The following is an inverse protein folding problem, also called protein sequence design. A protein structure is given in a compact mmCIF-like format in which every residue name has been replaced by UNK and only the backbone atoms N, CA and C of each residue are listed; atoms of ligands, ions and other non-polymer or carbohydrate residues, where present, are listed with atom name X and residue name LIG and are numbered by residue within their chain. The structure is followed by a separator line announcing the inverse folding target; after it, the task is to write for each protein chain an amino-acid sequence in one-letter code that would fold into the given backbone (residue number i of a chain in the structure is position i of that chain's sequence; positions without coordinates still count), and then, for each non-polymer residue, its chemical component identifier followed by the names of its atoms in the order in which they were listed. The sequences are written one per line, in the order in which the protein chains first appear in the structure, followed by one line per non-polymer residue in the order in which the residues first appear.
data_IF_685474525291
#
_entry.id   IF_685474525291
#
_cell.length_a   1.000
_cell.length_b   1.000
_cell.length_c   1.000
_cell.angle_alpha   90.00
_cell.angle_beta   90.00
_cell.angle_gamma   90.00
#
_symmetry.space_group_name_H-M   'P 1'
#
loop_
_entity.id
_entity.type
_entity.pdbx_description
1 polymer ?
#
# COMPACT_ATOMS: atom_id res chain seq x y z
N UNK A 1 -9.91 12.41 -7.64
CA UNK A 1 -10.44 10.95 -7.94
C UNK A 1 -9.70 10.62 -9.29
N UNK A 2 -9.02 9.35 -9.05
CA UNK A 2 -8.34 8.55 -9.85
C UNK A 2 -9.27 9.03 -11.18
N UNK A 3 -9.00 9.05 -12.60
CA UNK A 3 -9.23 8.93 -13.77
C UNK A 3 -10.18 7.90 -14.14
N UNK A 4 -9.81 6.52 -13.63
CA UNK A 4 -10.15 5.70 -14.18
C UNK A 4 -10.98 5.10 -13.36
N UNK A 5 -11.47 5.50 -12.37
CA UNK A 5 -12.86 4.75 -11.30
C UNK A 5 -14.44 4.77 -12.63
N UNK A 6 -15.16 4.02 -13.24
CA UNK A 6 -16.05 4.32 -13.64
C UNK A 6 -17.32 4.36 -12.15
N UNK A 7 -18.71 4.90 -12.68
CA UNK A 7 -19.01 5.50 -11.84
C UNK A 7 -19.60 5.38 -10.50
N UNK A 8 -19.03 4.05 -10.07
CA UNK A 8 -18.45 3.31 -8.32
C UNK A 8 -17.56 4.09 -7.77
N UNK A 9 -17.59 3.85 -6.41
CA UNK A 9 -17.19 4.60 -5.76
C UNK A 9 -15.42 3.59 -4.99
N UNK A 10 -15.53 2.76 -5.53
CA UNK A 10 -14.63 1.48 -5.32
C UNK A 10 -14.72 0.67 -6.41
N UNK A 11 -13.02 0.23 -6.45
CA UNK A 11 -12.89 -1.09 -7.21
C UNK A 11 -13.64 -2.77 -6.35
N UNK A 12 -14.33 -3.36 -7.18
CA UNK A 12 -14.14 -4.63 -7.00
C UNK A 12 -13.19 -5.37 -6.06
N UNK A 13 -12.98 -6.48 -5.50
CA UNK A 13 -11.82 -7.21 -5.11
C UNK A 13 -11.31 -7.74 -5.66
N UNK A 14 -11.51 -8.30 -7.36
CA UNK A 14 -10.85 -8.71 -8.34
C UNK A 14 -10.03 -8.07 -8.71
N UNK A 15 -10.32 -6.93 -9.16
CA UNK A 15 -9.94 -5.70 -9.86
C UNK A 15 -9.01 -5.02 -8.99
N UNK A 16 -8.83 -4.70 -7.60
CA UNK A 16 -8.00 -4.51 -6.49
C UNK A 16 -6.88 -4.95 -6.60
N UNK A 17 -7.13 -7.07 -6.90
CA UNK A 17 -5.88 -8.16 -6.68
C UNK A 17 -5.15 -7.27 -7.99
N UNK A 18 -5.94 -7.17 -9.61
CA UNK A 18 -5.05 -7.18 -10.22
C UNK A 18 -4.46 -5.82 -10.67
N UNK A 19 -4.68 -4.69 -10.32
CA UNK A 19 -3.78 -3.35 -9.67
C UNK A 19 -3.01 -3.81 -9.05
N UNK A 20 -2.71 -4.52 -7.86
CA UNK A 20 -2.28 -5.05 -7.05
C UNK A 20 -0.59 -5.36 -8.35
N UNK A 21 -0.85 -6.43 -8.81
CA UNK A 21 -0.25 -7.30 -9.91
C UNK A 21 0.18 -5.98 -10.43
N UNK A 22 -0.16 -5.70 -11.59
CA UNK A 22 0.37 -4.47 -12.13
C UNK A 22 1.45 -3.19 -11.75
N UNK A 23 1.09 -3.33 -9.82
CA UNK A 23 1.77 -1.91 -9.36
C UNK A 23 2.87 -3.00 -8.94
N UNK A 24 3.24 -4.35 -8.69
CA UNK A 24 4.20 -4.80 -8.84
C UNK A 24 5.36 -4.90 -9.82
N UNK A 25 4.84 -4.87 -10.95
CA UNK A 25 5.48 -4.75 -12.62
C UNK A 25 5.67 -3.50 -12.41
N UNK A 26 5.17 -2.63 -12.25
CA UNK A 26 5.42 -0.24 -12.35
C UNK A 26 6.97 -0.19 -11.86
N UNK A 27 7.16 -0.74 -10.53
CA UNK A 27 8.17 -0.49 -9.96
C UNK A 27 9.80 -0.95 -10.72
N UNK A 28 9.56 -1.99 -11.11
CA UNK A 28 10.79 -2.22 -12.19
C UNK A 28 10.68 -1.81 -13.32
N UNK A 29 9.48 -1.14 -14.03
CA UNK A 29 9.64 -0.48 -15.21
C UNK A 29 9.90 1.35 -14.85
N UNK A 30 9.71 1.78 -13.57
CA UNK A 30 9.92 2.99 -13.39
C UNK A 30 11.23 2.92 -12.96
N UNK A 31 11.98 1.78 -11.96
CA UNK A 31 13.17 1.78 -12.52
C UNK A 31 14.11 1.81 -13.62
N UNK A 32 13.73 0.93 -14.60
CA UNK A 32 14.72 1.19 -16.20
C UNK A 32 14.05 2.18 -16.49
N UNK A 33 12.91 2.68 -16.80
CA UNK A 33 12.94 4.11 -17.36
C UNK A 33 14.04 5.37 -16.35
N UNK A 34 13.95 5.34 -15.30
CA UNK A 34 14.86 6.18 -14.23
C UNK A 34 16.58 5.78 -14.82
N UNK A 35 17.02 4.92 -15.16
CA UNK A 35 18.04 4.62 -15.68
C UNK A 35 18.13 5.25 -16.92
N UNK A 36 17.43 4.92 -17.83
CA UNK A 36 17.27 5.50 -19.35
C UNK A 36 17.16 7.38 -18.97
N UNK A 37 16.73 7.76 -17.91
CA UNK A 37 16.83 9.32 -17.70
C UNK A 37 18.10 9.46 -17.00
N UNK A 38 18.73 8.70 -16.85
CA UNK A 38 20.21 9.29 -16.24
C UNK A 38 20.56 9.74 -17.72
N UNK A 39 20.79 9.50 -18.85
CA UNK A 39 21.17 10.27 -20.01
C UNK A 39 20.76 11.51 -20.23
N UNK A 40 21.45 12.66 -20.23
CA UNK A 40 21.22 13.83 -20.07
C UNK A 40 20.08 14.25 -21.36
N UNK A 41 19.92 13.45 -22.58
CA UNK A 41 19.51 13.76 -23.91
C UNK A 41 17.97 13.24 -23.45
N UNK A 42 18.01 12.13 -22.89
CA UNK A 42 16.78 11.78 -22.71
C UNK A 42 15.56 11.95 -21.48
N UNK A 43 16.48 13.02 -20.58
CA UNK A 43 15.95 13.68 -19.14
C UNK A 43 15.39 15.02 -19.71
N UNK A 44 15.77 15.56 -20.83
CA UNK A 44 15.01 16.71 -21.64
C UNK A 44 14.15 16.57 -22.61
N UNK A 45 13.43 17.75 -23.07
CA UNK A 45 12.54 17.95 -23.97
C UNK A 45 13.32 17.49 -25.30
N UNK A 46 12.55 16.03 -26.27
CA UNK A 46 13.72 15.72 -27.08
C UNK A 46 13.03 17.01 -28.05
N UNK A 47 14.02 17.58 -29.10
CA UNK A 47 13.45 17.98 -30.41
C UNK A 47 12.96 17.41 -31.23
N UNK A 48 11.27 17.93 -31.86
CA UNK A 48 10.32 17.29 -32.65
C UNK A 48 11.15 16.72 -34.02
N UNK A 49 12.53 17.56 -34.59
CA UNK A 49 13.32 16.90 -35.74
C UNK A 49 13.53 15.60 -35.41
N UNK A 50 14.35 15.37 -33.94
CA UNK A 50 14.95 14.34 -33.54
C UNK A 50 13.83 12.44 -33.17
N UNK A 51 12.35 13.48 -33.19
CA UNK A 51 11.46 11.67 -32.83
C UNK A 51 11.77 10.79 -33.85
N UNK A 52 11.53 11.53 -35.43
CA UNK A 52 11.74 9.63 -35.56
C UNK A 52 13.19 8.69 -35.32
N UNK A 53 13.98 9.38 -34.82
CA UNK A 53 15.12 8.67 -34.36
C UNK A 53 15.31 8.39 -32.92
N UNK A 54 14.05 8.41 -32.39
CA UNK A 54 14.03 8.49 -30.64
C UNK A 54 14.36 6.73 -30.36
N UNK A 55 13.68 5.82 -30.98
CA UNK A 55 13.51 4.60 -30.52
C UNK A 55 15.06 4.35 -30.93
N UNK A 56 15.84 4.86 -31.54
CA UNK A 56 17.03 4.24 -31.85
C UNK A 56 17.79 4.60 -30.77
N UNK A 57 17.91 6.20 -30.43
CA UNK A 57 18.23 6.37 -29.28
C UNK A 57 18.16 5.62 -27.83
N UNK A 58 17.09 5.77 -28.23
CA UNK A 58 16.92 4.29 -26.85
C UNK A 58 17.56 3.10 -26.84
N UNK A 59 17.19 2.61 -28.07
CA UNK A 59 17.59 1.31 -28.45
C UNK A 59 19.52 1.23 -28.29
N UNK A 60 20.17 2.17 -28.30
CA UNK A 60 21.21 2.64 -27.98
C UNK A 60 21.85 2.61 -26.79
N UNK A 61 20.96 3.45 -25.62
CA UNK A 61 21.27 3.74 -24.67
C UNK A 61 21.25 2.60 -23.71
N UNK A 62 19.90 2.02 -23.61
CA UNK A 62 19.65 0.73 -23.65
C UNK A 62 21.29 -0.37 -23.72
N UNK A 63 21.77 0.11 -25.12
CA UNK A 63 22.51 -1.49 -24.98
C UNK A 63 23.80 -0.80 -24.22
N UNK A 64 24.15 0.30 -24.25
CA UNK A 64 24.71 0.88 -23.29
C UNK A 64 24.87 0.14 -21.62
N UNK A 65 23.21 0.62 -21.42
CA UNK A 65 23.23 0.76 -20.20
C UNK A 65 23.33 -1.51 -19.69
N UNK A 66 22.92 -1.92 -20.92
CA UNK A 66 23.20 -3.93 -20.52
C UNK A 66 24.32 -4.13 -20.84
N UNK A 67 25.59 -3.15 -21.60
CA UNK A 67 27.10 -3.83 -21.71
C UNK A 67 27.93 -3.09 -20.66
N UNK A 68 27.60 -2.08 -19.89
CA UNK A 68 28.48 -1.35 -18.53
C UNK A 68 28.03 -1.64 -17.44
N UNK A 69 26.84 -0.93 -17.44
CA UNK A 69 25.77 -1.18 -15.84
C UNK A 69 25.58 -2.29 -15.29
N UNK A 70 25.77 -3.08 -14.07
CA UNK A 70 24.93 -3.67 -13.14
C UNK A 70 23.06 -3.92 -13.72
N UNK A 71 22.85 -5.20 -13.19
CA UNK A 71 21.45 -5.48 -13.63
C UNK A 71 20.20 -4.69 -13.09
N UNK A 72 19.03 -4.47 -13.59
CA UNK A 72 18.47 -3.20 -12.80
C UNK A 72 18.21 -4.25 -11.16
N UNK A 73 17.71 -5.43 -11.63
CA UNK A 73 17.42 -6.25 -10.23
C UNK A 73 17.84 -7.49 -10.74
N UNK A 74 18.74 -7.73 -9.69
CA UNK A 74 19.57 -9.23 -9.39
C UNK A 74 18.32 -10.32 -8.61
N UNK A 75 17.83 -11.70 -9.55
CA UNK A 75 17.13 -12.22 -8.95
C UNK A 75 18.05 -12.61 -7.38
N UNK A 76 16.86 -12.90 -6.66
CA UNK A 76 17.15 -13.11 -5.31
C UNK A 76 16.63 -14.90 -5.22
N UNK A 77 17.29 -16.02 -4.35
CA UNK A 77 16.78 -17.27 -4.18
C UNK A 77 15.10 -17.23 -4.02
N UNK A 78 14.45 -15.96 -3.50
CA UNK A 78 13.15 -15.98 -2.91
C UNK A 78 12.18 -15.53 -3.61
N UNK A 79 12.64 -14.89 -4.69
CA UNK A 79 12.05 -13.52 -5.79
C UNK A 79 10.45 -14.99 -6.58
N UNK A 80 11.37 -16.27 -6.86
CA UNK A 80 10.45 -17.42 -7.28
C UNK A 80 9.16 -17.50 -6.67
N UNK A 81 9.76 -18.16 -4.81
CA UNK A 81 9.02 -17.91 -4.09
C UNK A 81 7.65 -17.34 -3.53
N UNK A 82 8.13 -15.50 -3.85
CA UNK A 82 7.54 -14.97 -3.44
C UNK A 82 6.16 -14.28 -4.85
N UNK A 83 6.42 -14.53 -6.03
CA UNK A 83 6.00 -14.47 -7.23
C UNK A 83 4.86 -15.56 -6.87
N UNK A 84 4.85 -16.59 -6.72
CA UNK A 84 4.36 -18.25 -6.71
C UNK A 84 3.45 -17.38 -5.13
N UNK A 85 3.20 -16.86 -4.26
CA UNK A 85 2.73 -16.58 -3.27
C UNK A 85 1.67 -15.12 -3.97
N UNK A 86 1.93 -14.70 -4.68
CA UNK A 86 1.42 -13.34 -4.91
C UNK A 86 0.41 -13.89 -5.96
N UNK A 87 1.21 -14.93 -6.81
CA UNK A 87 -0.05 -15.16 -7.92
C UNK A 87 -0.90 -16.41 -6.87
N UNK A 88 -0.58 -17.12 -6.28
CA UNK A 88 -1.81 -18.02 -5.29
C UNK A 88 -3.01 -16.66 -4.32
N UNK A 89 -2.28 -15.70 -3.74
CA UNK A 89 -3.07 -14.90 -3.33
C UNK A 89 -4.23 -13.65 -4.42
N UNK A 90 -3.24 -13.90 -5.59
CA UNK A 90 -4.52 -13.41 -6.44
C UNK A 90 -5.61 -13.79 -6.48
N UNK A 91 -6.23 -15.11 -6.63
CA UNK A 91 -7.14 -15.78 -6.76
C UNK A 91 -7.73 -16.02 -5.37
N UNK A 92 -7.37 -15.46 -4.14
CA UNK A 92 -7.45 -15.89 -3.05
C UNK A 92 -9.13 -15.33 -2.64
N UNK A 93 -9.97 -15.83 -2.63
CA UNK A 93 -11.50 -15.66 -2.27
C UNK A 93 -11.25 -14.53 -0.72
N UNK A 94 -11.59 -13.19 -1.09
CA UNK A 94 -11.87 -12.29 -0.10
C UNK A 94 -13.38 -12.63 1.46
N UNK A 95 -12.79 -13.70 2.10
CA UNK A 95 -13.74 -13.82 3.23
C UNK A 95 -13.89 -12.65 4.05
N UNK A 96 -13.34 -11.63 4.01
CA UNK A 96 -13.85 -10.37 4.51
C UNK A 96 -14.94 -9.99 4.01
N UNK A 97 -14.84 -9.94 2.90
CA UNK A 97 -15.79 -8.95 1.73
C UNK A 97 -17.39 -10.10 2.07
N UNK A 98 -17.41 -11.37 2.01
CA UNK A 98 -18.09 -12.38 2.36
C UNK A 98 -18.80 -12.28 3.92
N UNK A 99 -18.00 -11.76 4.82
CA UNK A 99 -18.43 -11.67 5.78
C UNK A 99 -19.09 -10.34 6.32
N UNK A 100 -18.42 -9.06 5.21
CA UNK A 100 -19.56 -7.77 5.20
C UNK A 100 -20.76 -7.86 4.74
N UNK A 101 -20.69 -8.68 3.95
CA UNK A 101 -22.36 -9.11 2.95
C UNK A 101 -23.49 -9.54 3.62
N UNK A 102 -22.54 -10.54 4.97
CA UNK A 102 -23.64 -11.20 6.20
C UNK A 102 -24.42 -10.14 6.97
N UNK A 103 -25.55 -9.82 7.17
CA UNK A 103 -26.32 -8.88 7.29
C UNK A 103 -26.21 -9.32 8.79
N UNK A 104 -26.19 -10.88 9.10
CA UNK A 104 -26.32 -10.93 10.66
C UNK A 104 -24.85 -10.19 11.19
N UNK A 105 -23.68 -10.49 10.61
CA UNK A 105 -22.25 -9.87 10.76
C UNK A 105 -22.73 -8.26 10.99
N UNK A 106 -23.14 -8.15 9.94
CA UNK A 106 -23.30 -6.35 10.10
C UNK A 106 -24.40 -6.06 11.19
N UNK A 107 -25.12 -6.69 12.07
CA UNK A 107 -25.61 -6.11 13.15
C UNK A 107 -24.88 -6.14 14.37
N UNK A 108 -24.26 -4.99 14.18
CA UNK A 108 -23.54 -4.09 15.30
C UNK A 108 -24.12 -4.57 16.86
N UNK A 109 -23.52 -5.51 17.66
CA UNK A 109 -24.02 -5.26 18.96
C UNK A 109 -23.92 -3.80 19.72
N UNK A 110 -24.83 -3.66 19.76
CA UNK A 110 -24.95 -2.35 20.49
C UNK A 110 -23.99 -2.26 21.65
N UNK A 111 -22.92 -1.53 21.31
CA UNK A 111 -22.10 -0.97 21.99
C UNK A 111 -22.94 -0.90 23.59
N UNK A 112 -22.16 -1.56 24.41
CA UNK A 112 -22.77 -1.78 26.05
C UNK A 112 -22.01 -1.04 26.22
N UNK A 113 -22.03 0.21 27.25
CA UNK A 113 -20.67 0.58 27.86
C UNK A 113 -20.25 -0.19 29.42
N UNK A 114 -18.93 -0.26 29.02
CA UNK A 114 -18.25 -1.59 30.04
C UNK A 114 -17.69 -0.63 30.83
N UNK A 115 -17.29 -0.60 31.84
CA UNK A 115 -16.66 -0.05 33.34
C UNK A 115 -15.36 -1.14 32.77
N UNK A 116 -14.36 -0.57 32.74
CA UNK A 116 -13.23 -1.15 32.85
C UNK A 116 -12.39 -1.69 34.25
N UNK A 117 -13.09 -1.68 35.70
CA UNK A 117 -12.32 -2.41 36.67
C UNK A 117 -13.52 -3.55 36.84
N UNK A 118 -14.38 -3.62 36.27
CA UNK A 118 -15.50 -4.43 36.78
C UNK A 118 -15.70 -5.81 35.52
N UNK A 119 -15.55 -5.30 34.13
CA UNK A 119 -15.64 -5.78 33.36
C UNK A 119 -14.76 -6.31 32.28
N UNK A 120 -13.56 -5.57 32.11
CA UNK A 120 -11.93 -5.96 32.19
C UNK A 120 -11.21 -6.52 33.17
N UNK A 121 -11.20 -7.26 33.92
CA UNK A 121 -10.61 -7.85 34.84
C UNK A 121 -9.41 -8.15 34.55
N UNK A 122 -8.96 -8.95 33.51
CA UNK A 122 -7.75 -9.12 33.25
C UNK A 122 -7.15 -8.36 31.98
N UNK A 123 -7.58 -7.00 32.05
CA UNK A 123 -6.80 -6.29 31.08
C UNK A 123 -5.56 -5.83 32.37
N UNK A 124 -4.01 -5.47 31.92
CA UNK A 124 -3.44 -5.10 33.02
C UNK A 124 -3.65 -3.58 33.31
N UNK A 125 -3.58 -3.57 34.71
CA UNK A 125 -3.93 -1.78 35.00
C UNK A 125 -2.07 -1.33 34.28
N UNK A 126 -2.27 -0.95 33.66
CA UNK A 126 -0.53 0.12 32.66
C UNK A 126 -0.62 1.13 33.52
N UNK A 127 0.31 1.70 33.61
CA UNK A 127 0.95 2.98 34.33
C UNK A 127 1.52 3.73 32.85
N UNK A 128 1.72 5.13 32.98
CA UNK A 128 2.04 6.12 31.74
C UNK A 128 3.45 5.54 31.50
N UNK A 129 4.48 5.03 32.13
CA UNK A 129 6.05 4.81 32.01
C UNK A 129 5.51 3.19 30.41
N UNK A 130 4.94 2.49 31.38
CA UNK A 130 4.76 1.50 30.49
C UNK A 130 4.09 1.21 29.31
N UNK A 131 3.10 2.16 29.35
CA UNK A 131 2.44 2.94 27.71
C UNK A 131 3.22 3.65 27.09
N UNK A 132 4.07 4.39 27.67
CA UNK A 132 5.20 4.55 27.01
C UNK A 132 6.08 3.56 26.18
N UNK A 133 6.69 2.74 26.98
CA UNK A 133 7.38 1.35 26.40
C UNK A 133 6.61 0.89 25.01
N UNK A 134 5.33 0.80 25.16
CA UNK A 134 4.51 -0.53 24.62
C UNK A 134 4.13 0.45 22.79
N UNK A 135 4.06 2.08 23.36
CA UNK A 135 3.41 2.94 22.22
C UNK A 135 5.15 3.24 21.40
N UNK A 136 3.99 3.98 20.02
CA UNK A 136 5.68 4.41 19.63
C UNK A 136 5.92 5.87 20.35
N UNK A 137 6.21 6.28 21.41
CA UNK A 137 6.37 7.37 22.07
C UNK A 137 5.44 8.11 22.72
N UNK A 138 5.43 9.30 23.71
CA UNK A 138 4.30 9.71 24.59
C UNK A 138 3.32 10.97 23.72
N UNK A 139 3.72 10.96 22.47
CA UNK A 139 2.38 11.41 21.43
C UNK A 139 1.13 10.86 21.29
N UNK A 140 1.79 9.20 20.93
CA UNK A 140 0.59 8.20 20.77
C UNK A 140 -0.22 8.19 22.06
N UNK A 141 0.18 8.08 23.51
CA UNK A 141 -0.60 8.29 24.72
C UNK A 141 -1.51 9.81 25.00
N UNK A 142 -0.99 10.93 24.23
CA UNK A 142 -1.64 11.95 24.37
C UNK A 142 -2.56 12.07 23.61
N UNK A 143 -2.52 11.79 22.21
CA UNK A 143 -3.27 11.51 21.20
C UNK A 143 -4.73 10.18 21.35
N UNK A 144 -4.28 9.88 21.99
CA UNK A 144 -5.28 8.82 22.54
C UNK A 144 -6.52 8.99 23.69
N UNK A 145 -5.94 9.90 24.44
CA UNK A 145 -6.79 11.01 25.56
C UNK A 145 -7.71 11.58 24.88
N UNK A 146 -7.19 12.35 23.70
CA UNK A 146 -8.05 13.24 22.95
C UNK A 146 -9.00 12.61 22.13
N UNK A 147 -8.54 11.42 21.40
CA UNK A 147 -9.64 10.84 21.06
C UNK A 147 -10.71 10.05 21.37
N UNK A 148 -10.28 9.42 22.94
CA UNK A 148 -11.36 9.22 23.82
C UNK A 148 -12.32 10.28 24.44
N UNK A 149 -11.79 11.41 24.73
CA UNK A 149 -12.73 12.77 25.07
C UNK A 149 -13.56 12.86 24.04
N UNK A 150 -13.14 12.99 22.68
CA UNK A 150 -13.92 13.08 21.23
C UNK A 150 -14.91 12.28 20.97
N UNK A 151 -14.60 11.08 21.73
CA UNK A 151 -15.92 9.81 21.47
C UNK A 151 -16.56 9.83 22.59
N UNK A 152 -16.49 10.03 23.63
CA UNK A 152 -17.00 9.97 25.07
C UNK A 152 -18.04 10.90 24.88
N UNK A 153 -17.51 12.33 24.77
CA UNK A 153 -18.66 13.12 24.48
C UNK A 153 -20.24 12.98 23.31
N UNK A 154 -21.53 13.23 23.84
CA UNK A 154 -22.60 12.75 22.81
C UNK A 154 -22.83 13.67 21.75
N UNK A 155 -21.77 15.30 21.91
CA UNK A 155 -21.62 16.22 20.68
C UNK A 155 -20.28 15.87 19.77
N UNK A 156 -19.49 14.78 20.35
CA UNK A 156 -17.90 15.03 19.45
C UNK A 156 -18.47 15.14 18.10
N UNK A 157 -17.69 16.27 17.76
CA UNK A 157 -17.39 16.42 16.40
C UNK A 157 -17.12 15.34 15.32
#
# INVERSE_FOLDING_TARGET
MPAFLPKEKKYTSEQANDNRMITVIRWIVEAANGRLKQFKYLDKIVPNSTLPYIFDYISIVAALINAFQAPCIQDTTNDQYIAGEMLQRRNKKNVLEEKLNDKEFLKVEKWEKMEGATDTPKFPPMGLAELNDITLGVFSVKQAISYVNEHIDENGL
#
